data_IF_641739096909
#
_entry.id   IF_641739096909
#
_cell.length_a   1.000
_cell.length_b   1.000
_cell.length_c   1.000
_cell.angle_alpha   90.00
_cell.angle_beta   90.00
_cell.angle_gamma   90.00
#
_symmetry.space_group_name_H-M   'P 1'
#
loop_
_entity.id
_entity.type
_entity.pdbx_description
1 polymer ?
#
# COMPACT_ATOMS: atom_id res chain seq x y z
N UNK A 1 -29.01 -37.44 50.88
CA UNK A 1 -28.21 -36.94 50.47
C UNK A 1 -27.27 -36.17 50.70
N UNK A 2 -26.18 -35.87 50.76
CA UNK A 2 -24.76 -35.36 52.18
C UNK A 2 -24.87 -33.66 51.37
N UNK A 3 -25.69 -33.26 51.87
CA UNK A 3 -24.68 -31.70 51.84
C UNK A 3 -23.49 -31.05 52.70
N UNK A 4 -23.18 -31.19 52.08
CA UNK A 4 -21.62 -30.92 52.45
C UNK A 4 -21.68 -29.29 52.44
N UNK A 5 -21.51 -29.53 54.11
CA UNK A 5 -21.52 -27.79 54.07
C UNK A 5 -20.44 -27.05 54.41
N UNK A 6 -19.64 -26.34 53.36
CA UNK A 6 -18.23 -25.79 53.27
C UNK A 6 -18.55 -25.04 53.91
N UNK A 7 -18.01 -24.99 55.31
CA UNK A 7 -17.45 -23.86 56.82
C UNK A 7 -16.19 -23.42 56.20
N UNK A 8 -16.64 -22.18 55.72
CA UNK A 8 -15.67 -21.71 55.42
C UNK A 8 -14.98 -20.50 56.70
N UNK A 9 -13.78 -21.16 57.00
CA UNK A 9 -12.68 -20.12 58.34
C UNK A 9 -12.77 -19.00 57.79
N UNK A 10 -12.41 -18.18 59.43
CA UNK A 10 -12.32 -16.86 59.24
C UNK A 10 -11.18 -15.98 58.31
N UNK A 11 -9.89 -17.12 57.96
CA UNK A 11 -9.23 -16.84 56.53
C UNK A 11 -9.26 -17.17 55.42
N UNK A 12 -10.43 -18.03 54.81
CA UNK A 12 -10.90 -18.86 53.94
C UNK A 12 -11.39 -17.39 52.92
N UNK A 13 -11.97 -16.85 53.57
CA UNK A 13 -12.84 -15.32 52.35
C UNK A 13 -11.04 -14.16 52.10
N UNK A 14 -10.90 -14.34 53.30
CA UNK A 14 -9.21 -13.38 52.58
C UNK A 14 -8.45 -14.07 52.09
N UNK A 15 -8.22 -15.30 51.86
CA UNK A 15 -7.68 -15.89 50.40
C UNK A 15 -8.48 -16.42 49.67
N UNK A 16 -9.77 -16.05 49.01
CA UNK A 16 -10.40 -16.07 48.03
C UNK A 16 -10.30 -14.09 47.43
N UNK A 17 -9.92 -13.80 48.44
CA UNK A 17 -10.21 -12.31 48.11
C UNK A 17 -8.67 -11.74 47.16
N UNK A 18 -7.53 -12.87 47.71
CA UNK A 18 -6.56 -12.28 47.24
C UNK A 18 -6.07 -13.25 46.07
N UNK A 19 -7.00 -14.17 45.81
CA UNK A 19 -7.06 -14.92 44.26
C UNK A 19 -7.45 -14.27 43.65
N UNK A 20 -9.24 -13.70 43.81
CA UNK A 20 -9.62 -12.82 42.27
C UNK A 20 -8.78 -11.30 42.58
N UNK A 21 -8.18 -11.17 43.24
CA UNK A 21 -7.32 -9.87 43.24
C UNK A 21 -5.94 -9.91 42.37
N UNK A 22 -5.26 -10.83 42.47
CA UNK A 22 -3.70 -11.40 41.57
C UNK A 22 -4.58 -12.06 39.82
N UNK A 23 -5.60 -12.28 39.90
CA UNK A 23 -6.41 -12.87 38.40
C UNK A 23 -6.95 -11.90 37.99
N UNK A 24 -7.55 -10.60 38.21
CA UNK A 24 -8.02 -9.18 37.67
C UNK A 24 -6.96 -8.79 37.41
N UNK A 25 -5.66 -8.42 38.82
CA UNK A 25 -4.41 -8.00 38.04
C UNK A 25 -3.78 -8.72 36.78
N UNK A 26 -3.86 -9.98 37.11
CA UNK A 26 -2.65 -10.72 35.30
C UNK A 26 -3.89 -10.79 34.75
N UNK A 27 -5.35 -10.13 34.20
CA UNK A 27 -6.15 -10.16 33.46
C UNK A 27 -5.89 -8.60 32.85
N UNK A 28 -5.77 -7.47 33.44
CA UNK A 28 -5.23 -6.14 33.71
C UNK A 28 -3.82 -5.87 33.02
N UNK A 29 -2.44 -6.80 33.48
CA UNK A 29 -1.37 -6.86 32.26
C UNK A 29 -1.83 -6.98 31.05
N UNK A 30 -2.38 -8.44 30.96
CA UNK A 30 -2.81 -8.90 29.16
C UNK A 30 -3.54 -8.02 28.62
N UNK A 31 -4.41 -7.40 29.01
CA UNK A 31 -5.36 -6.64 28.42
C UNK A 31 -3.81 -5.01 28.25
N UNK A 32 -2.97 -4.56 28.66
CA UNK A 32 -2.37 -3.50 28.52
C UNK A 32 -1.31 -4.37 27.54
N UNK A 33 -0.60 -5.28 27.18
CA UNK A 33 -0.03 -5.78 26.38
C UNK A 33 -0.77 -6.25 25.55
N UNK A 34 -1.88 -6.25 25.28
CA UNK A 34 -3.09 -6.19 23.87
C UNK A 34 -2.95 -4.89 23.80
N UNK A 35 -3.38 -3.92 24.37
CA UNK A 35 -3.84 -2.84 23.57
C UNK A 35 -2.32 -2.01 23.00
N UNK A 36 -1.37 -2.14 23.68
CA UNK A 36 0.43 -2.01 23.09
C UNK A 36 0.58 -2.46 21.93
N UNK A 37 -0.03 -3.76 21.58
CA UNK A 37 0.21 -4.21 20.67
C UNK A 37 -0.66 -4.04 19.29
N UNK A 38 -1.91 -3.84 19.56
CA UNK A 38 -3.12 -2.92 18.52
C UNK A 38 -2.53 -1.88 18.35
N UNK A 39 -2.06 -0.80 19.46
CA UNK A 39 -1.92 0.46 19.27
C UNK A 39 -0.24 0.58 18.35
N UNK A 40 0.74 -0.41 18.27
CA UNK A 40 1.84 -0.53 16.60
C UNK A 40 1.30 -0.70 16.38
N UNK A 41 0.40 -2.20 16.21
CA UNK A 41 -0.38 -2.15 14.64
C UNK A 41 -1.03 -1.35 13.85
N UNK A 42 -1.90 -0.45 14.56
CA UNK A 42 -2.36 0.69 13.97
C UNK A 42 -1.12 1.82 13.82
N UNK A 43 -0.46 2.38 14.35
CA UNK A 43 0.77 3.32 14.24
C UNK A 43 1.32 2.74 13.02
N UNK A 44 1.88 1.27 12.64
CA UNK A 44 2.45 0.57 11.21
C UNK A 44 1.40 0.57 10.10
N UNK A 45 -0.33 0.46 10.02
CA UNK A 45 -0.84 0.86 9.63
C UNK A 45 -1.55 2.03 9.35
N UNK A 46 -1.45 3.09 9.68
CA UNK A 46 -1.31 4.70 9.27
C UNK A 46 -0.22 4.98 8.42
N UNK A 47 1.17 4.66 9.02
CA UNK A 47 2.24 5.33 8.13
C UNK A 47 2.18 4.30 7.10
N UNK A 48 2.18 3.31 7.04
CA UNK A 48 2.00 2.39 5.70
C UNK A 48 0.64 3.33 4.55
N UNK A 49 -0.10 3.43 4.84
CA UNK A 49 -1.39 4.22 4.45
C UNK A 49 -0.77 5.28 4.17
N UNK A 50 -0.34 6.28 4.80
CA UNK A 50 0.47 7.41 4.54
C UNK A 50 1.69 7.22 3.35
N UNK A 51 2.33 6.30 3.25
CA UNK A 51 3.28 6.11 2.08
C UNK A 51 2.40 5.76 1.14
N UNK A 52 1.73 4.89 1.25
CA UNK A 52 1.03 4.64 0.09
C UNK A 52 0.14 5.89 -1.25
N UNK A 53 -0.83 6.54 0.01
CA UNK A 53 -0.89 8.29 -0.61
C UNK A 53 0.39 8.79 -1.57
N UNK A 54 1.22 8.99 -0.63
CA UNK A 54 2.53 9.30 -1.49
C UNK A 54 3.25 9.00 -2.43
N UNK A 55 3.35 7.65 -2.84
CA UNK A 55 3.21 6.84 -3.55
C UNK A 55 2.08 7.07 -5.06
N UNK A 56 1.07 6.81 -4.05
CA UNK A 56 -0.02 7.62 -5.50
C UNK A 56 0.63 9.26 -6.33
N UNK A 57 0.64 10.05 -5.26
CA UNK A 57 0.92 11.47 -5.97
C UNK A 57 2.20 11.60 -6.35
N UNK A 58 2.82 10.56 -6.16
CA UNK A 58 4.58 10.50 -7.17
C UNK A 58 4.11 9.71 -8.38
N UNK A 59 2.83 8.92 -8.54
CA UNK A 59 2.70 8.42 -9.92
C UNK A 59 2.03 9.97 -10.47
N UNK A 60 0.91 9.98 -10.21
CA UNK A 60 0.22 11.52 -10.23
C UNK A 60 1.34 12.64 -11.05
N UNK A 61 2.30 12.79 -10.40
CA UNK A 61 3.59 13.63 -10.53
C UNK A 61 4.34 13.00 -11.45
N UNK A 62 4.46 12.19 -12.44
CA UNK A 62 4.94 11.51 -13.53
C UNK A 62 4.55 11.48 -14.32
N UNK A 63 2.65 11.05 -14.53
CA UNK A 63 2.32 11.44 -15.50
C UNK A 63 1.84 12.76 -15.93
N UNK A 64 1.66 13.60 -15.07
CA UNK A 64 1.89 15.32 -15.13
C UNK A 64 3.50 15.60 -16.27
N UNK A 65 4.51 14.88 -15.79
CA UNK A 65 5.92 15.39 -16.03
C UNK A 65 6.00 14.49 -17.68
N UNK A 66 5.25 12.72 -17.67
CA UNK A 66 4.38 12.32 -19.06
C UNK A 66 3.72 13.46 -19.87
N UNK A 67 2.95 14.13 -19.45
CA UNK A 67 1.99 14.84 -20.50
C UNK A 67 3.00 16.57 -20.80
N UNK A 68 3.82 17.19 -19.67
CA UNK A 68 5.02 17.92 -20.79
C UNK A 68 5.58 17.79 -21.58
N UNK A 69 5.80 16.12 -21.82
CA UNK A 69 6.87 15.46 -22.31
C UNK A 69 6.19 15.45 -24.04
N UNK A 70 4.81 14.80 -23.64
CA UNK A 70 3.90 14.48 -24.87
C UNK A 70 3.38 15.48 -25.84
N UNK A 71 3.08 17.11 -24.83
CA UNK A 71 3.73 19.08 -25.40
C UNK A 71 4.70 19.28 -25.76
N UNK A 72 5.29 18.73 -25.84
CA UNK A 72 7.20 19.07 -26.55
C UNK A 72 6.38 18.20 -27.87
N UNK A 73 7.00 16.82 -27.59
CA UNK A 73 6.74 16.10 -28.69
C UNK A 73 5.51 16.64 -30.12
N UNK A 74 4.32 17.07 -29.57
CA UNK A 74 3.35 17.27 -30.44
C UNK A 74 3.91 18.48 -30.91
N UNK A 75 4.07 19.72 -30.04
CA UNK A 75 5.17 21.02 -30.68
C UNK A 75 6.10 20.73 -32.04
N UNK A 76 6.68 19.75 -31.86
CA UNK A 76 7.71 19.45 -32.41
C UNK A 76 7.47 18.43 -33.84
N UNK A 77 6.47 17.45 -34.08
CA UNK A 77 5.85 16.88 -34.65
C UNK A 77 4.65 17.36 -34.88
N UNK A 78 4.28 18.23 -36.03
CA UNK A 78 3.30 18.85 -36.85
C UNK A 78 2.24 18.20 -37.54
N UNK A 79 3.01 16.61 -38.56
CA UNK A 79 2.55 16.25 -39.29
C UNK A 79 2.00 14.39 -38.29
N UNK A 80 0.34 14.26 -39.04
CA UNK A 80 -0.14 13.55 -37.83
C UNK A 80 0.61 11.54 -38.01
N UNK A 81 1.74 11.95 -38.20
CA UNK A 81 2.61 10.37 -37.96
C UNK A 81 3.08 10.09 -36.54
N UNK A 82 1.73 9.42 -36.57
CA UNK A 82 1.83 8.30 -34.75
C UNK A 82 3.48 7.83 -35.12
N UNK A 83 4.05 7.35 -35.67
CA UNK A 83 5.22 6.47 -35.53
C UNK A 83 6.41 7.48 -34.78
N UNK A 84 6.28 8.66 -35.81
CA UNK A 84 7.52 9.84 -35.58
C UNK A 84 7.49 10.21 -34.25
N UNK A 85 6.13 10.56 -33.54
CA UNK A 85 5.76 10.88 -32.57
C UNK A 85 6.01 9.89 -31.29
N UNK A 86 5.53 8.81 -31.20
CA UNK A 86 6.19 7.61 -30.40
C UNK A 86 7.69 7.15 -30.49
N UNK A 87 8.51 7.62 -31.67
CA UNK A 87 10.22 7.41 -31.74
C UNK A 87 10.88 8.36 -30.69
N UNK A 88 10.20 9.54 -30.78
CA UNK A 88 10.73 11.13 -30.50
C UNK A 88 9.95 10.80 -28.95
N UNK A 89 9.24 10.72 -28.51
CA UNK A 89 8.89 9.90 -27.20
C UNK A 89 9.85 8.97 -26.35
N UNK A 90 10.06 8.24 -27.26
CA UNK A 90 11.40 6.84 -27.11
C UNK A 90 12.95 7.93 -26.53
N UNK A 91 13.01 8.80 -26.96
CA UNK A 91 14.08 9.55 -27.18
C UNK A 91 13.83 10.21 -25.58
N UNK A 92 13.13 11.08 -25.34
CA UNK A 92 12.61 12.11 -24.44
C UNK A 92 12.25 11.05 -23.43
N UNK A 93 12.46 10.20 -23.40
CA UNK A 93 11.75 9.56 -21.97
C UNK A 93 12.52 9.14 -21.12
N UNK A 94 12.76 9.53 -19.97
CA UNK A 94 13.88 9.01 -19.20
C UNK A 94 13.86 7.59 -18.61
N UNK A 95 14.98 7.26 -17.96
CA UNK A 95 15.05 6.06 -17.66
C UNK A 95 13.80 5.70 -16.34
N UNK A 96 13.72 4.54 -16.80
CA UNK A 96 12.38 4.11 -15.93
C UNK A 96 10.99 3.81 -16.26
N UNK A 97 11.18 4.05 -17.52
CA UNK A 97 9.88 4.42 -17.78
C UNK A 97 9.63 3.12 -19.66
N UNK A 98 9.22 2.10 -19.88
CA UNK A 98 8.90 1.35 -20.12
C UNK A 98 7.78 1.43 -21.74
N UNK A 99 7.93 2.04 -22.71
CA UNK A 99 7.71 2.21 -23.77
C UNK A 99 7.22 1.04 -24.72
N UNK A 100 5.98 0.36 -24.75
CA UNK A 100 5.64 -0.55 -25.90
C UNK A 100 4.13 -0.48 -26.55
N UNK A 101 4.94 -0.30 -28.14
CA UNK A 101 3.51 0.08 -28.97
C UNK A 101 2.99 1.48 -28.64
N UNK A 102 2.03 1.42 -27.96
CA UNK A 102 1.26 3.11 -27.64
C UNK A 102 1.39 3.11 -25.92
N UNK A 103 1.51 2.08 -25.31
CA UNK A 103 1.32 2.09 -23.86
C UNK A 103 3.15 2.81 -23.06
N UNK A 104 2.69 3.33 -22.35
CA UNK A 104 4.06 3.55 -21.47
C UNK A 104 3.50 3.11 -19.74
N UNK A 105 4.24 2.20 -19.46
CA UNK A 105 4.07 2.01 -18.66
C UNK A 105 5.83 2.46 -17.90
N UNK A 106 5.10 2.29 -16.21
CA UNK A 106 6.39 2.66 -14.94
C UNK A 106 6.00 1.73 -13.75
N UNK A 107 7.09 1.30 -12.93
CA UNK A 107 6.69 0.74 -12.07
C UNK A 107 7.80 1.45 -10.46
N UNK A 108 7.03 1.78 -9.33
CA UNK A 108 7.65 2.25 -8.44
C UNK A 108 7.76 1.40 -7.02
N UNK A 109 8.79 0.80 -6.69
CA UNK A 109 8.34 -0.17 -5.74
C UNK A 109 8.36 0.71 -4.20
N UNK A 110 7.80 -0.18 -3.12
CA UNK A 110 7.39 0.20 -1.84
C UNK A 110 7.43 -0.95 -1.46
N UNK A 111 8.82 -1.18 -0.38
CA UNK A 111 9.31 -2.37 0.37
C UNK A 111 8.64 -3.66 -0.34
N UNK A 112 7.39 -3.94 0.19
CA UNK A 112 6.84 -5.16 -0.58
C UNK A 112 5.71 -4.63 -1.17
N UNK A 113 5.61 -4.02 -1.85
CA UNK A 113 4.82 -3.39 -2.85
C UNK A 113 5.36 -2.75 -4.66
N UNK A 114 4.33 -2.97 -5.31
CA UNK A 114 4.87 -2.17 -6.39
C UNK A 114 3.74 -1.70 -6.74
N UNK A 115 3.77 -0.14 -7.29
CA UNK A 115 2.73 0.28 -7.92
C UNK A 115 3.16 0.19 -9.76
N UNK A 116 2.59 -0.10 -10.04
CA UNK A 116 2.39 -0.57 -11.66
C UNK A 116 1.59 1.01 -12.37
N UNK A 117 1.91 1.88 -13.23
CA UNK A 117 1.13 2.53 -13.81
C UNK A 117 1.06 2.09 -15.42
N UNK A 118 0.32 2.04 -15.78
CA UNK A 118 -0.14 2.05 -17.62
C UNK A 118 -0.60 2.91 -18.09
N UNK A 119 -0.38 3.83 -19.18
CA UNK A 119 -0.70 4.82 -19.55
C UNK A 119 -0.54 4.37 -21.35
N UNK A 120 -2.10 4.52 -21.94
CA UNK A 120 -2.17 5.01 -23.22
C UNK A 120 -1.69 5.97 -23.62
N UNK A 121 -1.25 5.92 -24.89
CA UNK A 121 -0.92 7.33 -25.12
C UNK A 121 -1.65 7.56 -26.56
N UNK A 122 -2.34 8.57 -26.39
CA UNK A 122 -3.54 8.60 -27.67
C UNK A 122 -2.82 9.23 -29.26
N UNK A 123 -3.29 9.46 -30.30
CA UNK A 123 -3.17 10.03 -31.16
C UNK A 123 -2.79 11.36 -31.37
N UNK A 124 -2.13 12.48 -32.26
CA UNK A 124 -1.27 13.68 -31.43
C UNK A 124 -2.98 14.37 -32.36
N UNK A 125 -3.74 13.99 -33.25
CA UNK A 125 -5.08 14.54 -33.48
C UNK A 125 -6.19 14.68 -32.20
N UNK A 126 -5.56 13.83 -31.19
CA UNK A 126 -7.03 13.98 -30.50
C UNK A 126 -6.54 15.06 -28.89
N UNK A 127 -7.73 15.40 -28.35
CA UNK A 127 -7.56 16.64 -27.83
C UNK A 127 -7.12 16.10 -26.60
N UNK A 128 -7.71 14.85 -25.95
CA UNK A 128 -6.77 14.53 -24.27
C UNK A 128 -5.84 13.58 -25.27
N UNK A 129 -4.59 13.34 -24.18
CA UNK A 129 -3.00 12.89 -25.06
C UNK A 129 -2.52 12.05 -24.34
N UNK A 130 -3.43 11.01 -23.57
CA UNK A 130 -3.15 9.68 -22.23
C UNK A 130 -4.03 9.45 -21.51
N UNK A 131 -4.69 7.89 -22.00
CA UNK A 131 -5.69 7.61 -21.35
C UNK A 131 -5.19 6.17 -20.27
N UNK A 132 -5.53 6.46 -19.07
CA UNK A 132 -4.93 5.39 -17.33
C UNK A 132 -5.55 3.61 -18.14
N UNK A 133 -4.98 3.15 -18.86
CA UNK A 133 -4.83 1.47 -18.64
C UNK A 133 -4.88 1.11 -17.42
N UNK A 134 -3.66 1.57 -16.58
CA UNK A 134 -3.78 0.46 -14.87
C UNK A 134 -2.85 1.74 -14.75
N UNK A 135 -4.17 1.72 -13.10
CA UNK A 135 -3.13 2.26 -11.60
C UNK A 135 -3.27 1.10 -10.20
N UNK A 136 -2.22 0.24 -10.49
CA UNK A 136 -2.28 -1.01 -9.50
C UNK A 136 -1.03 -0.87 -8.37
N UNK A 137 -1.43 -0.85 -7.57
CA UNK A 137 -0.87 -1.52 -6.15
C UNK A 137 -0.65 -2.84 -6.41
N UNK A 138 0.20 -3.56 -6.16
CA UNK A 138 0.53 -4.92 -6.63
C UNK A 138 1.32 -5.24 -5.05
N UNK A 139 0.88 -6.55 -4.05
CA UNK A 139 1.75 -6.55 -3.45
C UNK A 139 2.53 -7.93 -3.49
N UNK A 140 4.14 -7.44 -3.20
CA UNK A 140 4.91 -8.97 -3.51
C UNK A 140 4.33 -9.64 -2.24
N UNK A 141 3.94 -10.73 -2.14
CA UNK A 141 3.28 -11.92 -1.02
C UNK A 141 5.11 -12.28 -1.29
N UNK A 142 5.64 -13.07 0.00
CA UNK A 142 6.99 -13.76 0.00
C UNK A 142 6.55 -15.11 -0.62
N UNK A 143 7.19 -15.36 -1.22
CA UNK A 143 6.67 -16.95 -1.41
C UNK A 143 6.40 -17.80 -0.52
N UNK A 144 5.47 -18.37 -0.25
CA UNK A 144 5.02 -19.01 1.21
C UNK A 144 5.61 -20.56 0.94
N UNK A 145 7.10 -20.71 1.16
CA UNK A 145 8.16 -21.50 1.73
C UNK A 145 7.23 -22.67 2.41
N UNK A 146 5.98 -22.67 2.60
CA UNK A 146 5.78 -23.49 3.23
C UNK A 146 6.00 -25.35 2.78
N UNK A 147 6.93 -25.45 1.94
CA UNK A 147 7.36 -26.66 1.74
C UNK A 147 7.68 -27.27 3.37
N UNK A 148 7.07 -27.99 4.07
CA UNK A 148 7.67 -28.71 5.52
C UNK A 148 7.16 -30.17 5.47
#
# INVERSE_FOLDING_TARGET
>A
MNKRKVALGPGAASLILIVVVLSLAMLAMLMQISSRNDLSLASRSAEMTARVYDLNADAERKLAFLDEVLIECRKEIKTGDMQAYLNLLAEKLPAGYDLLDDEVTWMDPLENRIMTCTVKILPPAEKERTEWVAHKLVVEEPEDDWEW
#
